data_IF_205682087224
#
_entry.id   IF_205682087224
#
_cell.length_a   1.000
_cell.length_b   1.000
_cell.length_c   1.000
_cell.angle_alpha   90.00
_cell.angle_beta   90.00
_cell.angle_gamma   90.00
#
_symmetry.space_group_name_H-M   'P 1'
#
loop_
_entity.id
_entity.type
_entity.pdbx_description
1 polymer ?
#
# COMPACT_ATOMS: atom_id res chain seq x y z
N UNK A 1 21.15 -9.56 8.34
CA UNK A 1 20.20 -8.35 8.15
C UNK A 1 19.71 -7.98 9.13
N UNK A 2 19.61 -6.76 9.15
CA UNK A 2 18.82 -6.10 10.72
C UNK A 2 17.12 -6.61 10.78
N UNK A 3 16.88 -6.95 11.68
CA UNK A 3 15.39 -6.73 11.77
C UNK A 3 14.59 -5.94 11.11
N UNK A 4 14.86 -4.70 10.40
CA UNK A 4 14.28 -3.85 10.37
C UNK A 4 14.09 -4.08 8.72
N UNK A 5 14.96 -4.30 8.36
CA UNK A 5 15.19 -4.91 7.02
C UNK A 5 14.52 -6.35 6.83
N UNK A 6 14.47 -7.14 7.17
CA UNK A 6 13.87 -8.64 7.52
C UNK A 6 12.19 -8.18 7.14
N UNK A 7 11.97 -7.16 7.99
CA UNK A 7 10.54 -7.12 7.82
C UNK A 7 10.25 -6.12 6.65
N UNK A 8 10.89 -5.17 6.09
CA UNK A 8 10.48 -4.42 5.03
C UNK A 8 10.36 -5.43 3.53
N UNK A 9 11.59 -6.59 3.77
CA UNK A 9 10.89 -7.74 3.12
C UNK A 9 9.89 -8.53 2.69
N UNK A 10 9.18 -8.75 4.07
CA UNK A 10 8.00 -9.42 4.40
C UNK A 10 6.77 -8.89 4.12
N UNK A 11 7.03 -7.11 4.51
CA UNK A 11 6.14 -6.10 4.14
C UNK A 11 6.07 -5.60 2.67
N UNK A 12 7.03 -5.72 1.79
CA UNK A 12 6.94 -5.59 0.50
C UNK A 12 6.55 -7.12 -0.48
N UNK A 13 6.69 -8.17 -0.15
CA UNK A 13 6.08 -9.71 -0.58
C UNK A 13 4.79 -9.43 -0.29
N UNK A 14 4.21 -9.30 0.83
CA UNK A 14 3.01 -9.00 1.31
C UNK A 14 2.17 -7.74 0.82
N UNK A 15 2.67 -7.37 0.76
CA UNK A 15 1.54 -5.41 -0.07
C UNK A 15 1.63 -6.18 -1.58
N UNK A 16 2.62 -6.63 -2.69
CA UNK A 16 2.41 -7.21 -3.62
C UNK A 16 1.61 -8.50 -4.08
N UNK A 17 1.76 -9.14 -3.09
CA UNK A 17 0.59 -10.36 -3.48
C UNK A 17 -1.03 -9.81 -2.91
N UNK A 18 -1.06 -8.59 -2.17
CA UNK A 18 -2.08 -7.93 -2.19
C UNK A 18 -2.63 -6.85 -3.47
N UNK A 19 -1.57 -6.51 -3.93
CA UNK A 19 -1.70 -5.63 -5.29
C UNK A 19 -2.32 -6.50 -6.39
N UNK A 20 -1.26 -7.69 -6.48
CA UNK A 20 -1.88 -8.53 -7.73
C UNK A 20 -3.04 -9.31 -7.41
N UNK A 21 -3.85 -9.47 -5.85
CA UNK A 21 -4.83 -10.20 -5.85
C UNK A 21 -6.13 -9.23 -5.87
N UNK A 22 -6.02 -7.71 -5.56
CA UNK A 22 -6.65 -6.51 -5.94
C UNK A 22 -6.86 -6.54 -7.46
N UNK A 23 -5.64 -6.74 -8.24
CA UNK A 23 -6.06 -6.69 -9.70
C UNK A 23 -6.80 -7.44 -10.23
N UNK A 24 -6.48 -8.69 -9.75
CA UNK A 24 -6.83 -10.20 -10.57
C UNK A 24 -8.60 -10.27 -10.07
N UNK A 25 -8.80 -9.76 -8.77
CA UNK A 25 -10.08 -9.82 -8.21
C UNK A 25 -11.04 -8.79 -9.22
N UNK A 26 -10.62 -7.15 -9.39
CA UNK A 26 -10.94 -6.60 -9.62
C UNK A 26 -11.36 -7.04 -11.53
N UNK A 27 -10.37 -7.61 -11.97
CA UNK A 27 -10.39 -8.03 -13.60
C UNK A 27 -11.37 -9.04 -13.67
N UNK A 28 -11.31 -10.15 -13.12
CA UNK A 28 -11.98 -11.10 -13.44
C UNK A 28 -13.46 -11.34 -12.59
N UNK A 29 -14.03 -10.27 -12.03
CA UNK A 29 -14.83 -10.18 -11.74
C UNK A 29 -16.01 -9.25 -12.70
N UNK A 30 -15.14 -8.65 -13.47
CA UNK A 30 -16.22 -7.44 -14.77
C UNK A 30 -15.61 -6.44 -14.86
N UNK A 31 -15.22 -5.60 -13.49
CA UNK A 31 -14.65 -4.49 -13.26
C UNK A 31 -15.68 -3.95 -13.10
N UNK A 32 -15.85 -2.79 -13.26
CA UNK A 32 -16.88 -1.39 -12.87
C UNK A 32 -18.13 -1.61 -12.81
N UNK A 33 -18.76 -2.35 -13.92
CA UNK A 33 -19.89 -2.57 -14.60
C UNK A 33 -20.76 -3.70 -13.91
N UNK A 34 -19.90 -4.69 -12.65
CA UNK A 34 -20.47 -5.62 -11.89
C UNK A 34 -20.43 -5.27 -10.60
N UNK A 35 -19.78 -4.35 -10.09
CA UNK A 35 -19.32 -4.25 -8.98
C UNK A 35 -20.79 -3.45 -8.29
N UNK A 36 -21.72 -2.77 -8.52
CA UNK A 36 -23.03 -2.84 -8.41
C UNK A 36 -24.33 -3.48 -8.52
N UNK A 37 -24.36 -4.09 -8.89
CA UNK A 37 -24.65 -5.73 -9.87
C UNK A 37 -24.42 -6.80 -8.21
N UNK A 38 -23.09 -6.93 -8.65
CA UNK A 38 -22.70 -8.16 -7.73
C UNK A 38 -22.49 -7.65 -6.36
N UNK A 39 -23.50 -8.52 -5.01
CA UNK A 39 -22.81 -8.26 -3.99
C UNK A 39 -21.61 -9.26 -3.22
N UNK A 40 -21.37 -10.44 -4.05
CA UNK A 40 -20.47 -11.16 -3.89
C UNK A 40 -19.01 -10.68 -3.98
N UNK A 41 -19.23 -9.87 -5.35
CA UNK A 41 -17.84 -9.11 -5.44
C UNK A 41 -17.32 -8.16 -4.42
N UNK A 42 -18.76 -7.34 -4.19
CA UNK A 42 -18.32 -5.64 -3.27
C UNK A 42 -18.09 -6.68 -1.80
N UNK A 43 -18.53 -7.83 -2.03
CA UNK A 43 -17.61 -8.86 -0.40
C UNK A 43 -16.62 -9.24 -0.39
N UNK A 44 -15.92 -9.77 -1.50
CA UNK A 44 -14.66 -9.97 -1.89
C UNK A 44 -13.56 -8.96 -1.41
N UNK A 45 -13.87 -7.70 -2.19
CA UNK A 45 -13.19 -6.20 -2.65
C UNK A 45 -12.92 -5.68 -0.73
N UNK A 46 -14.54 -6.16 -0.08
CA UNK A 46 -14.20 -5.61 1.48
C UNK A 46 -13.42 -6.62 2.43
N UNK A 47 -13.43 -7.78 1.98
CA UNK A 47 -12.48 -8.77 2.83
C UNK A 47 -11.31 -8.53 2.35
N UNK A 48 -10.82 -8.18 1.13
CA UNK A 48 -9.36 -8.01 1.06
C UNK A 48 -9.09 -6.55 1.26
N UNK A 49 -10.22 -5.77 1.80
CA UNK A 49 -9.71 -4.19 2.53
C UNK A 49 -8.99 -4.46 3.46
N UNK A 50 -10.41 -5.21 4.66
CA UNK A 50 -9.98 -5.50 6.35
C UNK A 50 -8.70 -6.60 6.08
N UNK A 51 -8.61 -7.50 5.33
CA UNK A 51 -7.48 -8.36 5.02
C UNK A 51 -5.66 -7.32 4.72
N UNK A 52 -5.64 -6.43 3.78
CA UNK A 52 -4.55 -6.16 3.72
C UNK A 52 -4.33 -4.83 5.26
N UNK A 53 -5.59 -3.98 6.13
CA UNK A 53 -5.23 -3.72 6.77
C UNK A 53 -4.66 -4.91 8.17
N UNK A 54 -5.51 -5.43 8.19
CA UNK A 54 -5.04 -6.66 9.30
C UNK A 54 -3.78 -7.29 8.60
N UNK A 55 -2.97 -7.36 7.78
CA UNK A 55 -1.85 -7.96 6.95
C UNK A 55 -1.07 -6.30 8.28
N UNK A 56 -1.10 -5.06 7.52
CA UNK A 56 -0.30 -4.14 7.69
C UNK A 56 -0.17 -4.38 9.12
N UNK A 57 -0.99 -4.37 9.94
CA UNK A 57 -1.01 -4.46 11.26
C UNK A 57 0.13 -5.10 12.41
N UNK A 58 -0.27 -6.58 11.56
CA UNK A 58 0.24 -7.49 12.02
C UNK A 58 2.14 -7.74 11.90
N UNK A 59 2.37 -6.74 10.58
CA UNK A 59 3.69 -7.08 10.09
C UNK A 59 4.29 -5.80 11.12
N UNK A 60 3.00 -4.59 11.43
CA UNK A 60 4.55 -3.35 11.92
C UNK A 60 4.35 -4.14 13.23
N UNK A 61 3.56 -4.72 14.24
CA UNK A 61 2.98 -5.17 15.74
C UNK A 61 4.15 -5.98 15.54
N UNK A 62 4.52 -6.95 14.97
CA UNK A 62 5.26 -8.29 14.93
C UNK A 62 6.95 -7.77 15.16
N UNK A 63 6.82 -7.51 14.33
CA UNK A 63 8.24 -6.33 13.96
C UNK A 63 9.40 -5.79 15.08
N UNK A 64 8.18 -4.93 15.51
CA UNK A 64 8.38 -4.11 16.37
C UNK A 64 8.75 -4.55 18.42
N UNK A 65 8.48 -5.61 18.60
CA UNK A 65 7.63 -6.14 19.52
C UNK A 65 8.64 -5.88 20.48
N UNK A 66 10.09 -5.84 20.41
CA UNK A 66 11.29 -5.83 21.74
C UNK A 66 11.70 -4.97 21.69
N UNK A 67 11.66 -3.73 23.20
CA UNK A 67 12.73 -2.61 23.44
C UNK A 67 13.92 -2.98 23.24
N UNK A 68 14.78 -2.18 22.49
CA UNK A 68 16.49 -2.55 21.95
C UNK A 68 16.91 -3.62 21.12
N UNK A 69 15.75 -3.50 19.95
CA UNK A 69 16.01 -4.51 18.80
C UNK A 69 16.55 -3.11 17.76
N UNK A 70 16.53 -1.74 18.22
CA UNK A 70 16.59 -0.81 16.91
C UNK A 70 17.14 0.10 17.13
N UNK A 71 18.49 -0.01 16.69
CA UNK A 71 19.70 0.14 16.53
C UNK A 71 19.78 1.69 16.54
N UNK A 72 20.45 3.03 16.66
CA UNK A 72 20.28 4.36 16.11
C UNK A 72 20.25 4.55 14.82
N UNK A 73 20.91 3.81 14.01
CA UNK A 73 20.78 3.42 12.54
C UNK A 73 19.67 3.16 11.89
N UNK A 74 18.83 2.50 12.82
CA UNK A 74 17.49 2.39 12.28
C UNK A 74 16.50 3.12 12.55
N UNK A 75 16.85 3.88 13.72
CA UNK A 75 15.99 5.27 14.08
C UNK A 75 15.96 6.39 12.79
N UNK A 76 17.46 6.78 12.30
CA UNK A 76 17.53 7.64 11.38
C UNK A 76 16.95 6.76 9.93
N UNK A 77 16.95 5.46 9.72
CA UNK A 77 16.31 5.37 8.79
C UNK A 77 14.55 5.30 8.85
N UNK A 78 13.77 5.03 9.84
CA UNK A 78 12.69 4.92 10.38
C UNK A 78 12.48 6.51 10.34
N UNK A 79 13.20 7.51 10.66
CA UNK A 79 12.56 8.91 10.54
C UNK A 79 12.18 9.39 9.12
N UNK A 80 13.32 8.74 8.17
CA UNK A 80 13.59 9.50 6.81
C UNK A 80 11.60 8.49 5.99
N UNK A 81 12.38 7.09 6.37
CA UNK A 81 10.83 6.25 5.61
C UNK A 81 9.96 6.98 5.32
N UNK A 82 8.97 8.00 6.35
CA UNK A 82 7.65 8.19 6.64
C UNK A 82 7.54 9.55 4.98
N UNK A 83 8.24 9.99 4.97
CA UNK A 83 8.82 11.16 4.10
C UNK A 83 8.50 10.52 2.28
N UNK A 84 9.36 9.67 2.06
CA UNK A 84 9.15 8.56 1.06
C UNK A 84 7.73 7.82 0.90
N UNK A 85 7.18 7.45 1.63
CA UNK A 85 5.58 7.52 1.86
C UNK A 85 5.03 8.21 1.90
N UNK A 86 5.36 9.15 2.37
CA UNK A 86 4.18 10.80 2.45
C UNK A 86 4.20 11.15 0.41
N UNK A 87 4.68 11.20 0.19
CA UNK A 87 4.96 11.50 -1.42
C UNK A 87 4.85 10.53 -2.26
N UNK A 88 4.50 9.59 -1.97
CA UNK A 88 4.02 8.28 -2.68
C UNK A 88 2.82 8.16 -2.69
N UNK A 89 1.74 8.36 -1.32
CA UNK A 89 0.27 8.40 -1.25
C UNK A 89 -0.18 9.91 -1.72
N UNK A 90 0.99 11.01 -1.89
CA UNK A 90 0.16 12.32 -2.54
C UNK A 90 0.32 12.39 -3.96
N UNK A 91 1.22 11.75 -4.59
CA UNK A 91 1.36 11.35 -6.49
C UNK A 91 -0.08 10.62 -6.50
N UNK A 92 -0.09 9.58 -5.86
CA UNK A 92 -0.89 8.14 -6.18
C UNK A 92 -2.38 9.39 -6.24
N UNK A 93 -2.92 10.18 -5.14
CA UNK A 93 -4.05 10.88 -4.91
C UNK A 93 -4.06 11.58 -6.06
N UNK A 94 -3.01 12.07 -6.14
CA UNK A 94 -3.20 13.33 -7.54
C UNK A 94 -3.21 13.12 -8.96
N UNK A 95 -2.52 11.12 -9.05
CA UNK A 95 -2.64 10.88 -10.27
C UNK A 95 -4.65 10.23 -10.10
N UNK A 96 -5.17 9.87 -9.32
CA UNK A 96 -6.33 9.14 -9.08
C UNK A 96 -7.60 10.70 -9.39
N UNK A 97 -7.22 11.75 -8.72
CA UNK A 97 -7.99 12.85 -8.70
C UNK A 97 -8.12 13.23 -10.52
N UNK A 98 -6.72 13.35 -11.33
CA UNK A 98 -6.96 13.62 -12.40
C UNK A 98 -7.18 12.50 -13.31
N UNK A 99 -6.67 11.70 -13.47
CA UNK A 99 -7.85 10.39 -13.94
C UNK A 99 -9.12 10.28 -14.08
N UNK A 100 -9.55 10.32 -12.92
CA UNK A 100 -11.12 10.40 -12.60
C UNK A 100 -11.63 11.75 -13.24
N UNK A 101 -11.12 12.77 -13.17
CA UNK A 101 -11.86 14.23 -13.91
C UNK A 101 -11.82 13.90 -15.62
N UNK A 102 -10.59 13.17 -16.05
CA UNK A 102 -10.65 13.25 -17.12
C UNK A 102 -11.43 12.00 -18.35
N UNK A 103 -11.53 11.37 -17.14
CA UNK A 103 -12.32 10.25 -17.68
C UNK A 103 -14.11 10.06 -17.73
N UNK A 104 -14.05 11.25 -16.53
CA UNK A 104 -15.89 11.26 -16.24
C UNK A 104 -16.30 12.28 -16.27
N UNK A 105 -15.31 13.47 -17.03
CA UNK A 105 -15.70 14.82 -16.98
C UNK A 105 -16.98 14.93 -18.09
N UNK A 106 -17.04 14.35 -18.65
CA UNK A 106 -18.60 14.16 -19.70
C UNK A 106 -19.93 14.23 -18.80
N UNK A 107 -19.59 13.24 -17.99
CA UNK A 107 -20.69 12.96 -16.71
C UNK A 107 -21.08 13.48 -15.63
N UNK A 108 -19.77 14.46 -14.93
CA UNK A 108 -19.66 14.63 -13.92
C UNK A 108 -20.00 13.36 -12.49
N UNK A 109 -19.83 12.20 -12.67
CA UNK A 109 -20.74 11.10 -12.18
C UNK A 109 -19.63 10.47 -11.84
N UNK A 110 -18.72 10.47 -10.78
CA UNK A 110 -18.22 9.25 -10.56
C UNK A 110 -18.41 8.16 -10.02
N UNK A 111 -18.21 6.89 -10.26
CA UNK A 111 -18.84 5.65 -9.92
C UNK A 111 -18.12 5.16 -8.44
N UNK A 112 -19.15 4.77 -7.82
CA UNK A 112 -18.43 4.71 -5.82
C UNK A 112 -17.45 3.43 -6.18
N UNK A 113 -17.27 2.49 -6.81
CA UNK A 113 -16.13 1.75 -6.42
C UNK A 113 -15.01 1.89 -7.01
N UNK A 114 -14.45 3.40 -7.71
CA UNK A 114 -13.67 4.27 -7.47
C UNK A 114 -12.83 4.43 -6.16
N UNK A 115 -14.01 5.00 -5.15
CA UNK A 115 -13.52 5.11 -4.00
C UNK A 115 -12.70 4.20 -3.21
N UNK A 116 -13.43 3.17 -3.06
CA UNK A 116 -12.45 1.33 -3.03
C UNK A 116 -10.98 1.35 -3.56
N UNK A 117 -11.65 1.47 -4.73
CA UNK A 117 -10.17 1.49 -5.86
C UNK A 117 -8.93 2.15 -4.68
N UNK A 118 -9.11 3.43 -4.70
CA UNK A 118 -8.61 4.91 -4.49
C UNK A 118 -7.68 4.49 -3.60
N UNK A 119 -8.81 4.53 -2.02
CA UNK A 119 -8.12 4.03 -0.84
C UNK A 119 -7.29 3.00 -0.98
N UNK A 120 -7.30 1.66 -1.77
CA UNK A 120 -6.74 0.39 -1.35
C UNK A 120 -5.80 0.36 -2.31
N UNK A 121 -5.42 1.41 -3.52
CA UNK A 121 -4.18 1.65 -4.08
C UNK A 121 -3.50 2.61 -2.98
N UNK A 122 -4.09 3.53 -2.48
CA UNK A 122 -3.27 4.45 -0.83
C UNK A 122 -2.48 3.37 -0.29
N UNK A 123 -3.24 2.26 0.12
CA UNK A 123 -3.21 1.50 1.28
C UNK A 123 -1.65 0.53 0.75
N UNK A 124 -1.95 0.16 -0.51
CA UNK A 124 -0.75 -0.89 -1.31
C UNK A 124 0.46 -0.14 -1.25
N UNK A 125 0.22 1.42 -1.78
CA UNK A 125 1.12 2.02 -2.33
C UNK A 125 2.35 2.46 -0.63
N UNK A 126 0.83 3.13 0.26
CA UNK A 126 2.22 3.41 1.26
C UNK A 126 2.31 2.61 1.79
N UNK A 127 2.03 1.35 2.02
CA UNK A 127 2.57 -0.27 2.51
C UNK A 127 3.99 -0.35 2.07
N UNK A 128 4.25 -0.42 0.54
CA UNK A 128 5.54 -0.19 -0.33
C UNK A 128 6.72 0.31 -0.72
N UNK A 129 5.83 1.76 -0.38
CA UNK A 129 6.82 3.16 -0.33
C UNK A 129 7.51 2.74 1.09
N UNK A 130 6.66 2.86 2.14
CA UNK A 130 7.45 2.67 3.31
C UNK A 130 8.37 1.09 3.83
N UNK A 131 8.33 0.23 3.06
CA UNK A 131 8.79 -0.64 3.41
C UNK A 131 10.35 -0.18 1.90
N UNK A 132 9.97 0.01 0.75
CA UNK A 132 11.66 0.57 0.20
C UNK A 132 11.84 1.80 0.36
N UNK A 133 11.51 2.48 1.18
CA UNK A 133 12.05 3.49 1.67
C UNK A 133 13.01 3.27 2.86
N UNK A 134 13.12 2.29 3.60
CA UNK A 134 13.39 0.96 4.43
C UNK A 134 14.68 0.95 3.82
N UNK A 135 14.28 -0.26 2.82
CA UNK A 135 15.47 -1.00 2.04
C UNK A 135 16.40 -0.05 1.44
N UNK A 136 16.20 1.48 0.75
CA UNK A 136 16.57 2.12 0.22
C UNK A 136 17.92 2.89 1.34
N UNK A 137 17.63 2.67 2.60
CA UNK A 137 17.84 3.64 3.72
C UNK A 137 19.20 2.69 4.35
N UNK A 138 18.81 1.53 3.99
CA UNK A 138 19.92 0.40 4.55
C UNK A 138 20.86 0.43 3.01
N UNK A 139 20.38 0.30 2.14
CA UNK A 139 21.42 -0.02 0.81
C UNK A 139 22.17 1.54 0.54
N UNK A 140 22.04 2.77 0.92
CA UNK A 140 22.59 3.81 0.90
C UNK A 140 24.05 4.39 1.71
N UNK A 141 23.38 3.99 2.95
CA UNK A 141 24.14 3.61 4.61
C UNK A 141 25.44 2.70 3.97
N UNK A 142 25.30 1.39 3.02
CA UNK A 142 26.14 0.73 2.87
C UNK A 142 26.92 0.57 2.10
N UNK A 143 26.69 1.76 1.30
CA UNK A 143 27.42 2.00 -0.32
C UNK A 143 28.26 3.48 0.78
N UNK A 144 27.87 4.26 1.18
CA UNK A 144 28.69 5.46 1.74
C UNK A 144 29.35 4.95 3.30
N UNK A 145 29.70 3.42 3.27
CA UNK A 145 30.51 3.10 4.45
C UNK A 145 31.62 3.28 4.63
#
# INVERSE_FOLDING_TARGET
>A
MAPLQKRAWWGLGVGLVFAVAFVLVFVLMGGIETFDADQTFRLIIDVLWVGGLVANLIILNLALRKPGMVDERDKMILDRAPRIQWIAVVFTLAAWVIVLNEVYQATDLIPAVYLYVMIMSVLIVSTLAQCLGILFGYWKMNRNG
#
